data_IF_251141370510
#
_entry.id   IF_251141370510
#
_cell.length_a   1.000
_cell.length_b   1.000
_cell.length_c   1.000
_cell.angle_alpha   90.00
_cell.angle_beta   90.00
_cell.angle_gamma   90.00
#
_symmetry.space_group_name_H-M   'P 1'
#
loop_
_entity.id
_entity.type
_entity.pdbx_description
1 polymer ?
#
# COMPACT_ATOMS: atom_id res chain seq x y z
N UNK A 1 2.69 34.15 40.14
CA UNK A 1 2.42 34.74 38.83
C UNK A 1 3.55 33.49 37.44
N UNK A 2 4.19 32.59 38.21
CA UNK A 2 5.33 31.59 37.72
C UNK A 2 4.10 30.68 37.31
N UNK A 3 2.73 30.12 37.80
CA UNK A 3 1.73 29.30 37.22
C UNK A 3 1.60 29.14 36.01
N UNK A 4 1.23 30.51 35.37
CA UNK A 4 0.66 30.08 33.90
C UNK A 4 1.23 29.98 33.11
N UNK A 5 2.23 29.71 33.17
CA UNK A 5 2.93 30.16 31.60
C UNK A 5 3.47 29.05 31.61
N UNK A 6 3.33 27.79 32.77
CA UNK A 6 3.53 26.17 32.61
C UNK A 6 2.91 25.40 31.82
N UNK A 7 1.73 26.23 31.32
CA UNK A 7 0.18 25.57 31.38
C UNK A 7 0.10 25.95 29.37
N UNK A 8 0.72 26.73 28.86
CA UNK A 8 0.73 26.96 27.50
C UNK A 8 1.59 26.44 27.00
N UNK A 9 2.40 25.26 27.44
CA UNK A 9 3.99 24.60 26.16
C UNK A 9 3.91 22.99 26.07
N UNK A 10 2.06 22.77 26.83
CA UNK A 10 2.05 21.35 26.91
C UNK A 10 0.97 21.39 25.18
N UNK A 11 0.07 22.50 24.38
CA UNK A 11 -0.41 22.18 23.33
C UNK A 11 0.11 21.93 22.11
N UNK A 12 1.88 21.52 22.17
CA UNK A 12 2.28 22.27 20.82
C UNK A 12 2.84 20.65 20.23
N UNK A 13 2.57 19.70 19.96
CA UNK A 13 2.67 18.01 19.18
C UNK A 13 1.69 17.37 18.77
N UNK A 14 0.53 18.20 18.51
CA UNK A 14 -0.38 16.81 17.40
C UNK A 14 0.22 17.19 16.38
N UNK A 15 0.95 16.33 15.93
CA UNK A 15 1.17 16.32 14.17
C UNK A 15 0.36 15.60 12.98
N UNK A 16 -0.21 16.85 13.12
CA UNK A 16 -2.02 16.24 11.88
C UNK A 16 -0.76 15.38 11.07
N UNK A 17 -0.85 13.95 10.95
CA UNK A 17 -0.81 13.12 10.00
C UNK A 17 -1.97 13.38 9.31
N UNK A 18 -1.86 14.14 8.03
CA UNK A 18 -2.89 13.91 7.22
C UNK A 18 -3.07 13.32 6.17
N UNK A 19 -3.66 12.11 6.41
CA UNK A 19 -4.26 11.00 5.87
C UNK A 19 -4.69 11.80 4.34
N UNK A 20 -3.88 10.91 3.01
CA UNK A 20 -4.07 11.12 1.22
C UNK A 20 -5.01 10.36 1.09
N UNK A 21 -6.38 10.63 1.14
CA UNK A 21 -7.34 9.64 -0.02
C UNK A 21 -6.61 9.82 -1.02
N UNK A 22 -6.84 8.15 -1.90
CA UNK A 22 -6.16 8.29 -3.09
C UNK A 22 -6.71 6.96 -3.63
N UNK A 23 -6.72 6.85 -5.27
CA UNK A 23 -7.26 5.65 -5.57
C UNK A 23 -6.89 5.27 -6.36
N UNK A 24 -6.72 3.91 -7.07
CA UNK A 24 -6.34 3.44 -8.45
C UNK A 24 -5.76 4.22 -9.26
N UNK A 25 -7.13 4.87 -9.99
CA UNK A 25 -6.35 5.57 -10.67
C UNK A 25 -4.88 6.39 -10.86
N UNK A 26 -4.35 6.88 -9.88
CA UNK A 26 -3.21 7.92 -9.31
C UNK A 26 -2.43 7.06 -9.51
N UNK A 27 -2.29 5.43 -9.14
CA UNK A 27 -1.87 4.49 -8.79
C UNK A 27 -0.65 4.27 -10.62
N UNK A 28 -2.24 4.12 -11.43
CA UNK A 28 -1.57 3.86 -12.51
C UNK A 28 -0.49 4.88 -13.42
N UNK A 29 0.28 5.69 -12.23
CA UNK A 29 1.29 6.70 -12.89
C UNK A 29 2.74 5.68 -12.92
N UNK A 30 2.63 4.81 -13.49
CA UNK A 30 4.02 3.79 -13.73
C UNK A 30 3.56 3.35 -14.63
N UNK A 31 5.28 3.24 -15.38
CA UNK A 31 5.47 2.16 -16.16
C UNK A 31 6.44 1.68 -16.31
N UNK A 32 6.94 0.08 -17.01
CA UNK A 32 7.84 -0.54 -16.77
C UNK A 32 8.79 -0.74 -17.82
N UNK A 33 10.03 -1.35 -17.53
CA UNK A 33 10.90 -1.77 -18.59
C UNK A 33 11.39 -3.23 -18.23
N UNK A 34 11.73 -3.57 -19.25
CA UNK A 34 12.23 -5.07 -19.10
C UNK A 34 13.81 -5.14 -19.17
N UNK A 35 14.27 -5.28 -17.79
CA UNK A 35 15.85 -5.36 -17.15
C UNK A 35 16.36 -7.02 -17.35
N UNK A 36 17.43 -7.12 -17.78
CA UNK A 36 18.35 -8.19 -17.54
C UNK A 36 18.61 -8.09 -16.27
N UNK A 37 18.25 -9.52 -15.90
CA UNK A 37 19.19 -9.82 -14.41
C UNK A 37 20.28 -11.08 -14.27
N UNK A 38 21.44 -10.79 -14.15
CA UNK A 38 22.67 -11.57 -14.18
C UNK A 38 22.20 -13.28 -12.88
N UNK A 39 21.77 -12.45 -12.22
CA UNK A 39 21.59 -13.51 -10.89
C UNK A 39 20.42 -14.79 -11.06
N UNK A 40 19.13 -14.16 -11.91
CA UNK A 40 18.27 -15.14 -12.36
C UNK A 40 18.32 -15.47 -13.68
N UNK A 41 18.93 -14.79 -14.42
CA UNK A 41 19.27 -15.40 -15.91
C UNK A 41 18.03 -14.89 -16.50
N UNK A 42 17.39 -13.78 -15.96
CA UNK A 42 16.00 -13.62 -17.01
C UNK A 42 15.83 -11.99 -17.56
N UNK A 43 15.01 -11.55 -18.26
CA UNK A 43 13.92 -9.99 -17.71
C UNK A 43 13.37 -10.03 -17.09
N UNK A 44 13.33 -9.18 -16.41
CA UNK A 44 12.43 -8.55 -15.58
C UNK A 44 11.47 -7.36 -15.81
N UNK A 45 10.18 -6.75 -15.44
CA UNK A 45 9.83 -5.44 -15.87
C UNK A 45 9.87 -4.63 -14.13
N UNK A 46 10.81 -4.43 -14.89
CA UNK A 46 11.63 -2.89 -13.31
C UNK A 46 10.69 -1.63 -13.72
N UNK A 47 9.64 -1.08 -12.48
CA UNK A 47 8.84 -0.06 -12.55
C UNK A 47 9.56 1.44 -12.53
N UNK A 48 8.61 2.16 -12.95
CA UNK A 48 9.02 3.53 -13.12
C UNK A 48 8.09 4.34 -12.77
N UNK A 49 7.99 4.65 -11.53
CA UNK A 49 7.02 5.83 -11.06
C UNK A 49 6.47 6.88 -11.31
N UNK A 50 5.69 7.80 -12.05
CA UNK A 50 5.18 9.11 -12.43
C UNK A 50 5.22 9.76 -11.17
N UNK A 51 5.27 10.90 -11.43
CA UNK A 51 5.83 12.12 -9.73
C UNK A 51 4.53 11.97 -8.91
N UNK A 52 3.19 11.83 -9.33
CA UNK A 52 2.53 11.22 -8.73
C UNK A 52 2.12 10.70 -8.01
N UNK A 53 2.65 9.35 -8.51
CA UNK A 53 2.91 8.26 -7.75
C UNK A 53 4.01 8.44 -6.48
N UNK A 54 5.44 9.34 -7.00
CA UNK A 54 6.57 9.54 -5.73
C UNK A 54 5.82 10.05 -5.41
N UNK A 55 5.17 11.28 -5.61
CA UNK A 55 4.35 11.89 -4.14
C UNK A 55 3.98 11.35 -2.66
N UNK A 56 3.30 10.73 -3.43
CA UNK A 56 2.90 9.24 -2.64
C UNK A 56 3.94 8.53 -1.42
N UNK A 57 5.07 8.00 -1.63
CA UNK A 57 6.03 7.51 -1.61
C UNK A 57 6.35 8.00 0.02
N UNK A 58 6.20 6.92 0.88
CA UNK A 58 6.26 6.98 2.52
C UNK A 58 5.35 7.98 3.46
N UNK A 59 4.26 8.20 2.83
CA UNK A 59 3.26 8.80 3.04
C UNK A 59 2.06 7.94 3.69
N UNK A 60 1.15 8.50 4.12
CA UNK A 60 0.17 7.23 5.06
C UNK A 60 -0.90 7.65 4.09
N UNK A 61 -1.84 6.76 3.47
CA UNK A 61 -2.32 6.61 2.32
C UNK A 61 -3.80 6.20 2.61
N UNK A 62 -4.75 6.44 2.36
CA UNK A 62 -6.48 5.52 2.79
C UNK A 62 -6.26 5.23 0.85
N UNK A 63 -7.07 4.04 0.79
CA UNK A 63 -7.56 3.36 -0.65
C UNK A 63 -8.43 2.29 -0.16
N UNK A 64 -9.69 2.12 -0.93
CA UNK A 64 -10.84 0.95 -0.97
C UNK A 64 -10.50 0.35 -2.10
N UNK A 65 -10.46 -1.03 -1.82
CA UNK A 65 -10.41 -2.43 -2.59
C UNK A 65 -10.60 -3.48 -2.17
N UNK A 66 -10.48 -4.37 -2.93
CA UNK A 66 -11.28 -5.99 -2.52
C UNK A 66 -9.89 -6.24 -1.82
N UNK A 67 -10.29 -7.29 -0.42
CA UNK A 67 -9.03 -8.33 -0.28
C UNK A 67 -8.91 -9.56 0.09
N UNK A 68 -7.39 -9.70 -0.58
CA UNK A 68 -7.48 -11.21 -0.90
C UNK A 68 -6.44 -11.56 0.12
N UNK A 69 -6.78 -12.60 0.33
CA UNK A 69 -6.35 -13.48 1.77
C UNK A 69 -5.43 -14.74 1.01
N UNK A 70 -4.59 -14.24 0.63
CA UNK A 70 -3.94 -15.24 -0.16
C UNK A 70 -2.63 -16.62 0.63
N UNK A 71 -2.66 -15.89 2.27
CA UNK A 71 -1.84 -17.24 2.76
C UNK A 71 -2.49 -16.28 4.46
N UNK A 72 -3.43 -16.17 4.50
CA UNK A 72 -3.54 -15.45 6.14
C UNK A 72 -2.65 -15.97 7.49
N UNK A 73 -2.74 -17.25 7.17
CA UNK A 73 -2.02 -18.07 8.39
C UNK A 73 -0.54 -17.81 8.21
N UNK A 74 0.05 -17.51 7.25
CA UNK A 74 1.60 -16.71 6.75
C UNK A 74 1.33 -15.23 7.18
N UNK A 75 0.12 -14.66 7.13
CA UNK A 75 -0.09 -13.00 7.19
C UNK A 75 0.07 -12.35 5.85
N UNK A 76 -0.39 -13.23 4.50
CA UNK A 76 -0.06 -12.66 3.69
C UNK A 76 -1.48 -12.10 3.19
N UNK A 77 -1.24 -10.94 2.70
CA UNK A 77 -2.61 -10.21 2.46
C UNK A 77 -2.60 -9.07 1.57
N UNK A 78 -3.08 -8.88 -0.06
CA UNK A 78 -3.23 -8.18 -0.93
C UNK A 78 -4.82 -7.54 -0.49
N UNK A 79 -4.68 -6.25 -1.05
CA UNK A 79 -5.36 -5.24 -1.92
C UNK A 79 -5.18 -5.28 -2.86
N UNK A 80 -6.53 -5.78 -4.00
CA UNK A 80 -6.33 -5.53 -5.46
C UNK A 80 -7.74 -4.55 -5.50
N UNK A 81 -7.61 -3.87 -6.67
CA UNK A 81 -8.39 -3.25 -7.45
C UNK A 81 -9.69 -3.98 -7.74
N UNK A 82 -9.47 -4.88 -8.00
CA UNK A 82 -10.52 -6.12 -8.57
C UNK A 82 -10.56 -7.35 -7.75
N UNK A 83 -12.13 -7.99 -8.08
CA UNK A 83 -12.22 -9.44 -7.38
C UNK A 83 -10.99 -10.48 -7.42
N UNK A 84 -10.96 -11.52 -7.11
CA UNK A 84 -10.29 -12.58 -7.14
C UNK A 84 -9.81 -12.88 -8.58
N UNK A 85 -10.92 -13.33 -8.74
CA UNK A 85 -11.23 -13.95 -10.54
C UNK A 85 -10.67 -13.12 -11.44
N UNK A 86 -10.55 -11.68 -11.06
CA UNK A 86 -10.49 -10.39 -12.27
C UNK A 86 -8.80 -9.77 -12.05
N UNK A 87 -7.92 -10.51 -10.51
CA UNK A 87 -7.13 -9.71 -10.40
C UNK A 87 -5.54 -9.99 -11.10
N UNK A 88 -4.69 -8.97 -10.65
CA UNK A 88 -3.33 -9.21 -11.38
C UNK A 88 -2.71 -10.63 -11.44
N UNK A 89 -2.84 -11.67 -10.12
CA UNK A 89 -2.38 -12.60 -10.18
C UNK A 89 -3.34 -13.85 -11.00
N UNK A 90 -4.57 -13.51 -11.60
CA UNK A 90 -5.22 -14.15 -12.45
C UNK A 90 -4.91 -13.41 -14.07
N UNK A 91 -4.11 -12.64 -14.36
CA UNK A 91 -3.48 -11.65 -15.71
C UNK A 91 -4.07 -10.75 -15.82
N UNK A 92 -5.18 -10.53 -15.12
CA UNK A 92 -5.77 -8.80 -15.35
C UNK A 92 -5.58 -8.06 -14.53
N UNK A 93 -4.81 -6.99 -15.57
CA UNK A 93 -4.52 -5.41 -15.39
C UNK A 93 -2.95 -5.79 -14.81
N UNK A 94 -1.83 -4.98 -14.57
CA UNK A 94 -0.62 -4.48 -14.23
C UNK A 94 -0.50 -4.78 -12.75
N UNK A 95 0.66 -5.11 -12.21
CA UNK A 95 1.11 -5.26 -10.85
C UNK A 95 0.62 -3.72 -9.99
N UNK A 96 0.51 -2.52 -10.32
CA UNK A 96 -0.04 -1.57 -10.13
C UNK A 96 -1.42 -1.65 -9.71
N UNK A 97 -2.39 -2.66 -9.80
CA UNK A 97 -3.33 -3.11 -9.65
C UNK A 97 -3.71 -3.69 -8.14
N UNK A 98 -2.58 -4.08 -7.63
CA UNK A 98 -1.92 -5.13 -6.07
C UNK A 98 -1.40 -4.16 -5.55
N UNK A 99 -1.83 -3.91 -3.90
CA UNK A 99 -0.77 -3.70 -3.14
C UNK A 99 -1.14 -4.86 -2.05
N UNK A 100 0.57 -5.30 -1.50
CA UNK A 100 0.37 -5.75 -0.49
C UNK A 100 0.59 -5.09 0.81
N UNK A 101 -0.20 -5.71 1.57
CA UNK A 101 -0.36 -5.23 3.03
C UNK A 101 0.11 -5.56 4.07
N UNK A 102 1.17 -5.29 5.11
CA UNK A 102 1.63 -5.57 6.46
C UNK A 102 0.54 -4.72 6.96
N UNK A 103 0.19 -5.41 7.64
CA UNK A 103 -1.71 -5.50 8.65
C UNK A 103 -0.61 -5.15 10.28
N UNK A 104 -1.34 -4.52 10.93
CA UNK A 104 -1.35 -4.35 12.12
C UNK A 104 -1.34 -5.76 12.61
N UNK A 105 -1.03 -5.71 14.05
CA UNK A 105 -0.98 -6.63 15.15
C UNK A 105 -2.35 -6.73 15.34
N UNK A 106 -2.85 -7.73 15.77
CA UNK A 106 -4.77 -7.66 16.17
C UNK A 106 -5.54 -7.17 15.20
N UNK A 107 -5.44 -6.98 14.21
CA UNK A 107 -6.55 -7.08 13.33
C UNK A 107 -7.80 -7.79 13.10
N UNK A 108 -8.60 -7.67 12.26
CA UNK A 108 -9.96 -8.74 12.33
C UNK A 108 -9.42 -9.52 11.41
N UNK A 109 -10.20 -10.83 11.10
CA UNK A 109 -10.21 -11.60 10.14
C UNK A 109 -11.25 -10.98 9.16
N UNK A 110 -10.15 -11.08 7.32
CA UNK A 110 -10.64 -10.96 6.15
C UNK A 110 -11.21 -12.50 5.72
N UNK A 111 -12.03 -11.66 4.59
CA UNK A 111 -12.32 -13.00 3.46
C UNK A 111 -11.95 -13.40 2.39
N UNK A 112 -11.82 -13.53 1.60
CA UNK A 112 -11.68 -13.41 0.18
C UNK A 112 -12.43 -12.27 -0.59
N UNK A 113 -12.47 -11.01 -1.37
CA UNK A 113 -12.87 -10.55 -2.11
C UNK A 113 -13.68 -9.56 -1.30
N UNK A 114 -13.30 -9.62 0.39
CA UNK A 114 -14.08 -8.49 1.05
C UNK A 114 -13.76 -6.90 0.90
N UNK A 115 -14.91 -6.23 0.45
CA UNK A 115 -14.37 -4.91 -0.20
C UNK A 115 -14.21 -4.27 1.38
N UNK A 116 -12.86 -3.50 1.48
CA UNK A 116 -12.27 -2.63 2.36
C UNK A 116 -11.61 -1.42 2.34
N UNK A 117 -12.09 -0.85 3.38
CA UNK A 117 -10.98 0.86 3.15
C UNK A 117 -9.55 0.39 4.21
N UNK A 118 -8.47 0.70 3.43
CA UNK A 118 -7.32 0.51 3.85
C UNK A 118 -6.05 1.84 4.68
N UNK A 119 -5.93 2.00 5.14
CA UNK A 119 -5.21 2.85 5.67
C UNK A 119 -3.31 2.70 6.39
N UNK A 120 -2.77 3.40 5.55
CA UNK A 120 -1.26 2.63 5.93
C UNK A 120 -0.27 3.67 5.42
N UNK A 121 1.65 3.36 5.35
CA UNK A 121 2.62 3.91 4.78
C UNK A 121 2.86 3.81 3.69
N UNK A 122 2.54 3.99 2.73
CA UNK A 122 3.05 3.28 0.94
C UNK A 122 4.32 3.08 0.95
N UNK A 123 4.61 2.51 0.60
CA UNK A 123 6.11 2.37 0.09
C UNK A 123 6.08 1.65 -1.57
N UNK A 124 6.75 2.46 -2.03
CA UNK A 124 7.09 2.64 -3.81
C UNK A 124 8.29 0.95 -3.46
N UNK A 125 7.99 0.09 -3.95
CA UNK A 125 9.42 -1.37 -4.24
C UNK A 125 9.91 -1.09 -5.68
N UNK A 126 11.32 -0.88 -5.86
CA UNK A 126 11.94 -0.22 -7.28
C UNK A 126 12.88 -1.92 -8.21
N UNK A 127 13.26 -2.27 -6.83
CA UNK A 127 14.06 -3.20 -7.38
C UNK A 127 14.21 -4.42 -7.05
N UNK A 128 12.79 -5.22 -6.00
CA UNK A 128 12.89 -6.35 -5.85
C UNK A 128 11.64 -7.15 -6.32
N UNK A 129 11.81 -8.11 -7.70
CA UNK A 129 11.36 -8.47 -8.64
C UNK A 129 10.21 -9.71 -8.41
N UNK A 130 10.33 -10.11 -6.50
CA UNK A 130 9.93 -11.16 -6.10
C UNK A 130 8.60 -10.44 -5.58
N UNK A 131 8.52 -9.08 -5.31
CA UNK A 131 7.68 -8.36 -4.82
C UNK A 131 6.56 -7.87 -5.33
N UNK A 132 5.49 -7.48 -4.86
CA UNK A 132 4.76 -6.23 -5.99
C UNK A 132 5.30 -5.05 -5.73
N UNK A 133 4.67 -4.39 -6.38
CA UNK A 133 5.21 -2.91 -6.90
C UNK A 133 5.26 -1.94 -5.40
N UNK A 134 4.19 -1.96 -5.08
CA UNK A 134 3.27 -1.18 -3.77
C UNK A 134 3.19 -2.10 -2.94
N UNK A 135 3.68 -1.46 -1.23
CA UNK A 135 3.39 -1.91 0.24
C UNK A 135 2.93 -0.81 0.66
N UNK A 136 1.83 -1.39 1.53
CA UNK A 136 1.08 -0.60 2.62
C UNK A 136 1.63 -1.56 3.91
N UNK A 137 2.34 0.14 4.50
CA UNK A 137 2.89 -0.76 5.83
C UNK A 137 2.04 -0.31 6.80
N UNK A 138 1.98 -1.13 8.22
CA UNK A 138 2.02 -0.51 9.62
C UNK A 138 0.00 -0.44 9.50
N UNK A 139 -0.22 -1.17 8.01
CA UNK A 139 -1.70 -1.25 7.57
C UNK A 139 -2.88 -1.28 8.42
N UNK A 140 -3.97 -0.80 8.30
CA UNK A 140 -5.40 -0.91 9.53
C UNK A 140 -6.34 -1.18 8.34
N UNK A 141 -6.98 -2.00 7.84
CA UNK A 141 -8.71 -2.33 7.34
C UNK A 141 -9.37 -2.48 8.18
N UNK A 142 -10.44 -1.62 7.73
CA UNK A 142 -11.88 -1.48 7.92
C UNK A 142 -12.78 -2.05 6.71
N UNK A 143 -13.55 -3.15 7.40
CA UNK A 143 -14.70 -3.43 6.34
C UNK A 143 -15.85 -2.35 5.83
N UNK A 144 -16.39 -2.17 4.57
CA UNK A 144 -16.90 -1.33 4.18
C UNK A 144 -18.52 -1.83 4.61
#
# INVERSE_FOLDING_TARGET
>A
MNKILSLLFILSSMSIFSQIKTDWLELRDVHYKSQYSEEYDSYFQVPFFGKNVEYLNNKEITITGYMLTLAPDEGVYVLSQNPYADCFFCGYGGPETAIELILKPGHENFLMDELVTVTGRLQLIYDDITSGVYRLNDATAIKD
#
